data_IF_917567171889
#
_entry.id   IF_917567171889
#
_cell.length_a   1.000
_cell.length_b   1.000
_cell.length_c   1.000
_cell.angle_alpha   90.00
_cell.angle_beta   90.00
_cell.angle_gamma   90.00
#
_symmetry.space_group_name_H-M   'P 1'
#
loop_
_entity.id
_entity.type
_entity.pdbx_description
1 polymer ?
#
# COMPACT_ATOMS: atom_id res chain seq x y z
N UNK A 1 -16.96 -38.68 -7.29
CA UNK A 1 -15.61 -37.98 -7.53
C UNK A 1 -14.96 -38.56 -6.00
N UNK A 2 -15.11 -38.39 -4.89
CA UNK A 2 -14.22 -38.89 -3.54
C UNK A 2 -13.09 -40.04 -4.19
N UNK A 3 -14.51 -40.94 -4.15
CA UNK A 3 -14.10 -42.75 -4.15
C UNK A 3 -13.38 -42.74 -5.42
N UNK A 4 -13.39 -42.38 -6.38
CA UNK A 4 -12.66 -42.44 -7.46
C UNK A 4 -10.97 -41.93 -7.29
N UNK A 5 -11.27 -40.76 -6.75
CA UNK A 5 -9.96 -40.14 -6.56
C UNK A 5 -9.04 -41.01 -5.38
N UNK A 6 -9.69 -41.12 -4.75
CA UNK A 6 -8.68 -42.04 -3.01
C UNK A 6 -8.77 -43.71 -3.84
N UNK A 7 -9.15 -44.12 -4.73
CA UNK A 7 -8.75 -45.13 -5.66
C UNK A 7 -7.40 -45.35 -6.74
N UNK A 8 -7.36 -43.79 -7.07
CA UNK A 8 -6.24 -43.56 -7.75
C UNK A 8 -4.91 -43.49 -7.14
N UNK A 9 -5.21 -42.42 -5.85
CA UNK A 9 -3.86 -41.99 -4.77
C UNK A 9 -3.31 -43.57 -4.14
N UNK A 10 -4.55 -44.62 -3.63
CA UNK A 10 -3.97 -45.80 -3.58
C UNK A 10 -3.03 -46.16 -4.63
N UNK A 11 -3.49 -46.80 -5.92
CA UNK A 11 -2.78 -47.10 -6.54
C UNK A 11 -1.09 -46.45 -6.92
N UNK A 12 -0.98 -44.77 -6.96
CA UNK A 12 -0.30 -43.73 -7.05
C UNK A 12 0.99 -44.21 -5.62
N UNK A 13 0.19 -44.51 -4.71
CA UNK A 13 1.29 -44.88 -3.07
C UNK A 13 1.43 -46.06 -3.80
N UNK A 14 1.39 -47.24 -3.89
CA UNK A 14 1.18 -48.38 -3.81
C UNK A 14 2.42 -48.75 -5.09
N UNK A 15 2.73 -48.16 -6.13
CA UNK A 15 3.38 -47.73 -7.09
C UNK A 15 4.73 -47.58 -6.46
N UNK A 16 4.75 -45.82 -5.60
CA UNK A 16 6.00 -46.01 -5.22
C UNK A 16 6.65 -46.52 -3.66
N UNK A 17 5.69 -47.24 -3.51
CA UNK A 17 6.50 -47.99 -2.43
C UNK A 17 6.66 -49.39 -3.12
N UNK A 18 6.50 -49.61 -4.34
CA UNK A 18 7.38 -50.91 -4.87
C UNK A 18 8.40 -50.37 -5.45
N UNK A 19 8.32 -49.05 -6.41
CA UNK A 19 9.50 -47.76 -6.81
C UNK A 19 10.71 -48.22 -5.89
N UNK A 20 10.39 -47.65 -4.57
CA UNK A 20 11.36 -47.22 -3.27
C UNK A 20 12.03 -48.86 -3.11
N UNK A 21 11.26 -49.88 -3.17
CA UNK A 21 11.85 -51.36 -2.61
C UNK A 21 12.87 -51.51 -3.55
N UNK A 22 12.69 -51.14 -4.86
CA UNK A 22 13.71 -51.34 -5.64
C UNK A 22 14.98 -50.54 -5.78
N UNK A 23 14.65 -49.21 -5.38
CA UNK A 23 16.08 -48.54 -5.27
C UNK A 23 16.74 -48.60 -3.98
N UNK A 24 16.21 -49.61 -3.06
CA UNK A 24 17.15 -49.56 -1.54
C UNK A 24 17.53 -50.95 -1.97
N UNK A 25 17.40 -52.00 -2.98
CA UNK A 25 18.11 -53.13 -2.77
C UNK A 25 19.94 -52.82 -3.25
N UNK A 26 20.98 -53.77 -2.56
CA UNK A 26 22.44 -53.96 -2.72
C UNK A 26 22.44 -54.40 -4.61
N UNK A 27 23.82 -53.91 -5.08
CA UNK A 27 23.85 -53.89 -6.21
C UNK A 27 24.07 -55.06 -6.85
N UNK A 28 24.65 -55.85 -5.85
CA UNK A 28 24.82 -57.25 -6.13
C UNK A 28 23.60 -57.99 -6.25
N UNK A 29 22.25 -58.00 -5.37
CA UNK A 29 21.25 -58.35 -5.92
C UNK A 29 20.36 -57.93 -7.12
N UNK A 30 20.88 -56.85 -7.86
CA UNK A 30 20.19 -56.20 -8.64
C UNK A 30 20.52 -57.13 -10.05
N UNK A 31 21.51 -57.72 -10.02
CA UNK A 31 22.18 -58.77 -11.18
C UNK A 31 21.67 -59.98 -10.97
N UNK A 32 21.40 -60.86 -9.42
CA UNK A 32 20.48 -61.74 -9.49
C UNK A 32 19.16 -61.86 -10.00
N UNK A 33 18.58 -60.79 -9.11
CA UNK A 33 16.81 -60.58 -9.79
C UNK A 33 16.93 -60.20 -10.91
N UNK A 34 17.40 -60.08 -11.97
CA UNK A 34 17.28 -59.26 -13.45
C UNK A 34 17.23 -61.05 -13.88
N UNK A 35 17.84 -62.16 -13.58
CA UNK A 35 17.82 -63.40 -14.28
C UNK A 35 16.76 -64.23 -13.52
N UNK A 36 16.26 -64.17 -12.33
CA UNK A 36 15.13 -64.57 -11.57
C UNK A 36 13.87 -64.37 -11.58
N UNK A 37 13.41 -63.38 -11.75
CA UNK A 37 11.80 -62.19 -11.85
C UNK A 37 11.94 -61.08 -13.08
N UNK A 38 11.59 -61.93 -14.09
CA UNK A 38 10.77 -60.93 -15.11
C UNK A 38 9.90 -59.60 -14.34
N UNK A 39 10.67 -58.54 -14.69
CA UNK A 39 9.32 -57.13 -13.94
C UNK A 39 8.74 -56.96 -14.56
N UNK A 40 8.09 -57.10 -15.94
CA UNK A 40 7.37 -56.61 -17.16
C UNK A 40 5.73 -56.57 -16.44
N UNK A 41 5.66 -58.12 -15.67
CA UNK A 41 3.94 -58.11 -15.58
C UNK A 41 3.49 -57.28 -14.44
N UNK A 42 4.12 -56.97 -13.56
CA UNK A 42 3.79 -56.23 -12.45
C UNK A 42 3.41 -54.79 -12.41
N UNK A 43 4.24 -54.54 -13.32
CA UNK A 43 4.11 -52.42 -13.84
C UNK A 43 2.87 -52.58 -14.72
N UNK A 44 2.63 -53.34 -15.46
CA UNK A 44 1.61 -53.20 -16.40
C UNK A 44 0.13 -53.08 -15.98
N UNK A 45 -0.31 -54.20 -14.97
CA UNK A 45 -1.32 -54.38 -14.57
C UNK A 45 -1.64 -52.70 -13.85
N UNK A 46 -0.74 -52.73 -13.13
CA UNK A 46 -1.04 -51.42 -12.33
C UNK A 46 -0.89 -50.01 -12.74
N UNK A 47 -0.08 -49.74 -14.07
CA UNK A 47 -0.47 -49.08 -14.78
C UNK A 47 -2.23 -48.64 -15.51
N UNK A 48 -2.27 -50.03 -15.96
CA UNK A 48 -3.65 -50.25 -17.02
C UNK A 48 -4.79 -49.74 -15.54
N UNK A 49 -4.49 -50.38 -14.10
CA UNK A 49 -5.33 -49.39 -13.16
C UNK A 49 -5.62 -48.31 -12.91
N UNK A 50 -4.40 -47.62 -12.92
CA UNK A 50 -4.26 -45.92 -12.96
C UNK A 50 -4.59 -45.36 -14.23
N UNK A 51 -4.83 -46.26 -15.35
CA UNK A 51 -5.37 -45.73 -17.02
C UNK A 51 -7.01 -45.82 -16.71
N UNK A 52 -7.25 -46.87 -16.01
CA UNK A 52 -8.57 -47.07 -16.14
C UNK A 52 -9.58 -45.99 -15.05
N UNK A 53 -9.29 -46.07 -13.73
CA UNK A 53 -9.27 -44.86 -12.47
C UNK A 53 -9.46 -43.48 -12.81
N UNK A 54 -8.57 -42.80 -14.23
CA UNK A 54 -8.10 -41.55 -14.44
C UNK A 54 -9.15 -41.29 -15.79
N UNK A 55 -9.20 -42.45 -16.32
CA UNK A 55 -10.61 -42.24 -17.56
C UNK A 55 -11.64 -42.20 -16.86
N UNK A 56 -11.83 -42.81 -15.52
CA UNK A 56 -13.20 -42.96 -14.97
C UNK A 56 -13.56 -41.68 -14.28
N UNK A 57 -12.39 -40.69 -14.23
CA UNK A 57 -12.93 -39.74 -13.45
C UNK A 57 -12.57 -38.92 -14.26
N UNK A 58 -12.27 -38.56 -15.32
CA UNK A 58 -12.23 -37.77 -16.51
C UNK A 58 -14.54 -37.67 -17.26
N UNK A 59 -14.65 -39.00 -17.12
CA UNK A 59 -15.85 -39.12 -17.54
C UNK A 59 -17.10 -38.49 -16.64
N UNK A 60 -16.80 -39.32 -15.30
CA UNK A 60 -17.38 -38.34 -13.99
C UNK A 60 -17.56 -36.67 -14.09
N UNK A 61 -16.28 -36.27 -14.66
CA UNK A 61 -15.73 -34.22 -14.80
C UNK A 61 -16.75 -33.99 -15.67
N UNK A 62 -16.48 -34.66 -16.92
CA UNK A 62 -17.44 -34.29 -18.28
C UNK A 62 -19.06 -34.15 -17.90
N UNK A 63 -19.46 -35.58 -17.29
CA UNK A 63 -20.91 -35.36 -16.83
C UNK A 63 -21.55 -34.78 -15.94
N UNK A 64 -20.63 -33.97 -14.55
CA UNK A 64 -20.86 -33.22 -13.91
C UNK A 64 -21.04 -31.84 -14.19
N UNK A 65 -20.06 -31.27 -15.24
CA UNK A 65 -19.96 -30.04 -15.93
C UNK A 65 -21.12 -29.77 -16.83
N UNK A 66 -21.79 -30.58 -17.25
CA UNK A 66 -23.16 -30.81 -17.71
C UNK A 66 -24.28 -30.82 -17.24
N UNK A 67 -23.95 -31.26 -16.24
CA UNK A 67 -25.24 -31.27 -15.49
C UNK A 67 -25.29 -29.84 -14.21
N UNK A 68 -24.03 -29.27 -14.12
CA UNK A 68 -24.05 -28.05 -13.24
C UNK A 68 -24.40 -26.66 -14.67
N UNK A 69 -24.14 -27.22 -16.02
CA UNK A 69 -24.28 -26.21 -17.10
C UNK A 69 -26.08 -26.00 -16.75
N UNK A 70 -26.59 -27.77 -17.04
CA UNK A 70 -27.68 -27.29 -16.88
C UNK A 70 -28.63 -26.80 -15.50
N UNK A 71 -28.48 -26.74 -15.13
CA UNK A 71 -28.61 -26.43 -13.42
C UNK A 71 -28.39 -24.78 -13.59
N UNK A 72 -27.73 -24.45 -13.80
CA UNK A 72 -27.09 -22.97 -13.93
C UNK A 72 -28.04 -22.55 -14.92
N UNK A 73 -28.47 -23.28 -15.95
CA UNK A 73 -29.05 -22.58 -17.50
C UNK A 73 -30.83 -22.51 -16.76
N UNK A 74 -31.45 -23.53 -15.84
CA UNK A 74 -32.46 -23.35 -15.64
C UNK A 74 -32.70 -22.10 -14.48
N UNK A 75 -31.94 -22.48 -13.44
CA UNK A 75 -31.84 -21.05 -12.30
C UNK A 75 -31.47 -19.65 -12.47
N UNK A 76 -30.79 -19.66 -14.15
CA UNK A 76 -30.92 -18.51 -14.61
C UNK A 76 -32.37 -17.93 -15.43
N UNK A 77 -32.69 -19.02 -15.95
CA UNK A 77 -34.18 -18.60 -16.51
C UNK A 77 -34.77 -18.54 -15.78
N UNK A 78 -35.01 -18.67 -14.45
CA UNK A 78 -35.96 -18.54 -13.38
C UNK A 78 -36.03 -17.28 -13.31
N UNK A 79 -34.61 -17.01 -12.48
CA UNK A 79 -34.25 -15.55 -12.28
C UNK A 79 -34.50 -14.55 -12.79
N UNK A 80 -34.55 -14.76 -14.48
CA UNK A 80 -35.31 -13.79 -15.88
C UNK A 80 -36.45 -13.64 -15.46
N UNK A 81 -37.33 -14.64 -14.98
CA UNK A 81 -38.92 -14.40 -15.46
C UNK A 81 -38.92 -13.90 -13.94
N UNK A 82 -38.40 -14.02 -13.24
CA UNK A 82 -38.58 -13.30 -11.67
C UNK A 82 -38.24 -12.13 -11.94
N UNK A 83 -37.21 -11.38 -12.48
CA UNK A 83 -36.54 -10.28 -12.69
C UNK A 83 -38.09 -9.47 -13.69
N UNK A 84 -38.68 -10.33 -14.89
CA UNK A 84 -39.49 -10.15 -16.05
C UNK A 84 -40.89 -9.47 -15.17
N UNK A 85 -40.99 -10.85 -13.82
CA UNK A 85 -42.47 -9.97 -12.78
C UNK A 85 -42.18 -9.08 -12.24
N UNK A 86 -41.19 -8.95 -11.25
CA UNK A 86 -41.04 -7.72 -10.31
C UNK A 86 -41.04 -6.15 -11.64
N UNK A 87 -40.42 -6.52 -12.42
CA UNK A 87 -40.67 -5.28 -13.05
C UNK A 87 -41.82 -4.70 -13.91
N UNK A 88 -42.82 -5.77 -14.15
CA UNK A 88 -43.93 -5.97 -14.24
C UNK A 88 -44.94 -5.40 -13.01
N UNK A 89 -44.62 -5.71 -12.00
CA UNK A 89 -45.05 -5.45 -10.80
C UNK A 89 -44.63 -3.92 -10.36
N UNK A 90 -43.31 -3.62 -10.32
CA UNK A 90 -42.97 -2.13 -10.41
C UNK A 90 -43.86 -1.32 -11.19
N UNK A 91 -44.07 -1.81 -12.65
CA UNK A 91 -44.76 -0.99 -13.58
C UNK A 91 -45.65 -0.21 -13.26
N UNK A 92 -47.18 -1.58 -12.87
CA UNK A 92 -48.38 -1.60 -12.24
C UNK A 92 -48.37 -0.72 -11.01
N UNK A 93 -47.40 -0.66 -10.42
CA UNK A 93 -47.87 -0.13 -9.23
C UNK A 93 -47.08 1.73 -9.42
N UNK A 94 -46.35 1.84 -10.20
CA UNK A 94 -45.79 2.82 -10.78
C UNK A 94 -47.00 3.83 -11.30
N UNK A 95 -47.84 2.76 -11.96
CA UNK A 95 -49.10 3.54 -13.30
C UNK A 95 -49.97 3.40 -11.99
N UNK A 96 -50.43 2.88 -10.81
CA UNK A 96 -51.17 3.22 -9.75
C UNK A 96 -50.49 4.38 -8.87
N UNK A 97 -49.41 4.39 -8.70
CA UNK A 97 -49.01 5.98 -8.31
C UNK A 97 -49.14 6.83 -9.03
N UNK A 98 -49.15 7.21 -10.62
CA UNK A 98 -49.32 8.08 -11.34
C UNK A 98 -51.01 8.23 -11.91
N UNK A 99 -51.61 7.61 -11.44
CA UNK A 99 -53.28 7.75 -11.21
C UNK A 99 -53.26 8.27 -10.14
N UNK A 100 -53.09 7.73 -8.90
CA UNK A 100 -53.38 8.61 -7.25
C UNK A 100 -52.71 10.02 -7.55
N UNK A 101 -51.36 10.62 -8.05
CA UNK A 101 -50.56 11.60 -8.12
C UNK A 101 -51.90 12.60 -9.25
N UNK A 102 -52.92 12.50 -10.57
CA UNK A 102 -53.39 12.65 -11.05
C UNK A 102 -54.59 13.17 -10.26
N UNK A 103 -54.99 11.96 -9.16
CA UNK A 103 -55.77 12.55 -8.20
C UNK A 103 -55.90 13.26 -7.60
N UNK A 104 -54.09 13.19 -6.79
CA UNK A 104 -54.04 14.43 -5.62
C UNK A 104 -53.69 15.92 -6.41
N UNK A 105 -53.36 15.91 -7.99
CA UNK A 105 -53.11 16.98 -8.49
C UNK A 105 -54.55 18.00 -8.62
N UNK A 106 -55.52 16.68 -9.29
CA UNK A 106 -57.13 17.21 -8.75
C UNK A 106 -57.24 18.32 -7.95
N UNK A 107 -57.05 17.32 -6.53
CA UNK A 107 -56.69 18.00 -5.01
C UNK A 107 -56.52 18.90 -5.06
N UNK A 108 -55.22 19.53 -5.47
CA UNK A 108 -54.18 20.17 -5.26
C UNK A 108 -54.55 21.49 -5.81
N UNK A 109 -55.23 21.47 -6.87
CA UNK A 109 -56.44 22.74 -7.83
C UNK A 109 -57.36 22.76 -7.12
N UNK A 110 -58.07 22.09 -5.75
CA UNK A 110 -58.98 22.28 -4.85
C UNK A 110 -57.91 22.98 -3.69
N UNK A 111 -57.32 22.74 -3.26
CA UNK A 111 -55.99 22.74 -2.92
C UNK A 111 -55.29 24.40 -2.64
N UNK A 112 -55.20 25.08 -3.56
CA UNK A 112 -54.54 26.51 -4.57
C UNK A 112 -55.53 27.15 -3.07
N UNK A 113 -56.77 27.02 -3.69
CA UNK A 113 -57.51 28.04 -2.74
C UNK A 113 -57.84 27.86 -1.31
N UNK A 114 -57.36 26.86 -0.80
CA UNK A 114 -57.17 26.07 0.80
C UNK A 114 -55.64 27.04 1.52
N UNK A 115 -55.15 26.95 0.72
CA UNK A 115 -53.31 27.00 0.76
C UNK A 115 -53.24 28.64 1.12
N UNK A 116 -54.59 29.58 0.37
CA UNK A 116 -54.71 30.73 0.55
C UNK A 116 -54.96 31.50 1.64
N UNK A 117 -56.22 30.95 2.88
CA UNK A 117 -56.78 30.26 3.79
C UNK A 117 -56.03 30.12 4.84
N UNK A 118 -54.85 28.98 4.49
CA UNK A 118 -53.73 28.63 6.03
C UNK A 118 -53.04 30.05 5.94
N UNK A 119 -52.35 30.92 4.36
CA UNK A 119 -51.46 31.90 4.88
C UNK A 119 -52.40 33.05 5.67
N UNK A 120 -53.43 33.54 5.31
CA UNK A 120 -54.65 34.14 6.36
C UNK A 120 -54.28 33.27 7.90
N UNK A 121 -54.06 32.58 7.73
CA UNK A 121 -54.42 32.07 9.12
C UNK A 121 -52.99 32.77 10.44
N UNK A 122 -51.64 32.18 9.11
CA UNK A 122 -50.19 32.16 9.57
C UNK A 122 -49.97 33.57 10.03
N UNK A 123 -50.61 34.31 9.07
CA UNK A 123 -50.51 35.98 9.11
C UNK A 123 -51.62 36.55 10.74
N UNK A 124 -52.31 35.82 10.74
CA UNK A 124 -53.38 35.98 12.06
C UNK A 124 -52.62 35.83 13.35
N UNK A 125 -52.18 34.31 12.97
CA UNK A 125 -51.38 33.92 14.18
C UNK A 125 -49.61 34.25 14.68
N UNK A 126 -49.52 34.83 13.27
CA UNK A 126 -47.91 36.20 13.80
C UNK A 126 -48.80 36.98 14.47
N UNK A 127 -49.29 37.51 14.23
CA UNK A 127 -50.34 39.09 14.91
C UNK A 127 -50.90 38.88 16.19
N UNK A 128 -51.14 37.54 16.28
CA UNK A 128 -51.63 37.37 17.62
C UNK A 128 -50.20 37.21 18.63
N UNK A 129 -49.05 36.23 17.65
CA UNK A 129 -47.89 35.92 18.85
C UNK A 129 -47.14 37.10 19.00
N UNK A 130 -46.72 37.96 18.69
CA UNK A 130 -45.72 39.64 18.84
C UNK A 130 -44.54 39.18 18.23
N UNK A 131 -44.54 38.19 17.37
CA UNK A 131 -43.35 37.56 16.71
C UNK A 131 -43.49 38.30 14.83
N UNK A 132 -42.30 39.34 15.06
CA UNK A 132 -42.31 39.89 13.57
C UNK A 132 -41.79 39.15 12.83
N UNK A 133 -42.09 39.37 10.85
CA UNK A 133 -41.67 38.17 10.05
C UNK A 133 -40.01 38.14 10.34
N UNK A 134 -39.47 39.29 10.78
CA UNK A 134 -38.08 39.43 10.63
C UNK A 134 -37.77 38.42 11.93
N UNK A 135 -38.11 38.31 13.05
CA UNK A 135 -37.80 37.58 13.64
C UNK A 135 -38.19 35.81 13.19
N UNK A 136 -38.68 35.85 12.61
CA UNK A 136 -38.33 34.50 11.76
C UNK A 136 -37.74 34.45 10.87
N UNK A 137 -37.67 35.11 9.88
CA UNK A 137 -36.36 35.34 8.51
C UNK A 137 -35.11 34.82 9.99
N UNK A 138 -35.04 35.61 10.37
CA UNK A 138 -33.48 35.44 11.54
C UNK A 138 -33.24 34.48 12.49
N UNK A 139 -34.70 33.36 12.63
CA UNK A 139 -34.87 32.10 13.06
C UNK A 139 -34.57 31.15 12.21
N UNK A 140 -35.05 31.26 10.65
CA UNK A 140 -34.86 30.48 9.69
C UNK A 140 -33.00 30.50 9.25
N UNK A 141 -32.89 31.87 8.93
CA UNK A 141 -31.60 31.90 8.77
C UNK A 141 -30.18 31.31 9.74
N UNK A 142 -30.61 30.91 11.12
CA UNK A 142 -30.14 30.78 12.24
C UNK A 142 -29.91 29.44 12.48
N UNK A 143 -31.51 28.77 11.93
CA UNK A 143 -31.71 27.45 11.89
C UNK A 143 -30.83 26.56 10.23
N UNK A 144 -31.17 27.18 9.82
CA UNK A 144 -30.35 27.07 7.95
C UNK A 144 -29.10 27.17 8.10
N UNK A 145 -28.15 27.89 9.02
CA UNK A 145 -26.95 28.23 9.14
C UNK A 145 -26.38 26.75 9.95
N UNK A 146 -27.09 26.62 11.22
CA UNK A 146 -27.22 25.71 12.16
C UNK A 146 -26.95 24.20 11.28
N UNK A 147 -27.90 23.72 10.39
CA UNK A 147 -27.95 22.76 9.38
C UNK A 147 -27.05 22.45 8.96
N UNK A 148 -26.54 23.61 7.95
CA UNK A 148 -25.75 23.29 7.10
C UNK A 148 -24.33 22.98 7.74
N UNK A 149 -23.93 24.06 8.61
CA UNK A 149 -22.75 23.77 9.78
C UNK A 149 -22.47 22.00 10.11
N UNK A 150 -23.97 21.49 10.84
CA UNK A 150 -24.06 20.36 11.14
C UNK A 150 -23.78 19.11 9.62
N UNK A 151 -24.27 19.66 8.57
CA UNK A 151 -24.16 18.71 7.70
C UNK A 151 -22.69 18.99 6.82
N UNK A 152 -22.12 19.96 7.30
CA UNK A 152 -20.60 20.14 6.82
C UNK A 152 -19.69 19.08 7.51
N UNK A 153 -20.11 19.35 9.33
CA UNK A 153 -19.51 18.18 10.19
C UNK A 153 -19.04 16.94 10.21
N UNK A 154 -20.72 16.84 9.66
CA UNK A 154 -21.06 14.98 8.76
C UNK A 154 -20.22 14.52 7.92
N UNK A 155 -20.05 15.49 6.61
CA UNK A 155 -19.56 14.99 5.78
C UNK A 155 -17.90 14.95 6.12
N UNK A 156 -17.46 15.97 6.56
CA UNK A 156 -15.85 15.78 7.10
C UNK A 156 -15.71 14.79 7.79
N UNK A 157 -16.69 14.54 8.58
CA UNK A 157 -16.55 13.48 9.45
C UNK A 157 -16.02 12.15 9.06
N UNK A 158 -17.13 11.79 7.51
CA UNK A 158 -17.22 10.74 6.62
C UNK A 158 -16.74 10.57 5.91
N UNK A 159 -15.46 11.34 5.03
CA UNK A 159 -14.49 11.71 4.56
C UNK A 159 -13.18 11.23 5.50
N UNK A 160 -13.10 11.71 6.73
CA UNK A 160 -12.33 11.33 7.68
C UNK A 160 -12.00 9.51 8.06
N UNK A 161 -13.21 9.28 7.99
CA UNK A 161 -13.62 7.93 8.36
C UNK A 161 -13.08 7.07 7.19
N UNK A 162 -13.58 7.57 5.85
CA UNK A 162 -13.17 6.70 4.62
C UNK A 162 -11.76 6.82 4.59
N UNK A 163 -11.09 8.07 4.39
CA UNK A 163 -9.88 8.16 4.63
C UNK A 163 -9.16 6.80 5.64
N UNK A 164 -9.47 6.73 6.58
CA UNK A 164 -8.91 6.32 7.99
C UNK A 164 -9.46 4.61 7.69
N UNK A 165 -10.33 4.50 7.17
CA UNK A 165 -10.52 2.84 6.79
C UNK A 165 -9.64 2.62 5.49
N UNK A 166 -9.78 3.27 4.47
CA UNK A 166 -8.24 3.33 3.31
C UNK A 166 -7.22 2.92 4.17
N UNK A 167 -6.46 3.58 5.25
CA UNK A 167 -4.84 3.90 5.53
C UNK A 167 -5.18 2.40 6.47
N UNK A 168 -6.47 2.18 7.05
CA UNK A 168 -6.34 0.49 8.30
C UNK A 168 -6.06 -0.11 7.76
N UNK A 169 -6.48 -0.40 5.93
CA UNK A 169 -6.49 -1.72 5.11
C UNK A 169 -5.01 -2.02 4.73
N UNK A 170 -4.28 -0.65 4.87
CA UNK A 170 -2.76 -0.47 4.53
C UNK A 170 -1.72 -0.98 5.78
N UNK A 171 -2.30 -0.88 6.80
CA UNK A 171 -1.68 -0.80 7.93
C UNK A 171 -1.95 -2.69 8.19
N UNK A 172 -3.07 -3.29 7.87
CA UNK A 172 -3.13 -5.00 7.94
C UNK A 172 -1.73 -5.48 6.94
N UNK A 173 -1.47 -4.76 5.71
CA UNK A 173 -0.51 -5.73 4.69
C UNK A 173 0.97 -4.83 5.04
N UNK A 174 1.08 -3.88 5.65
CA UNK A 174 2.22 -3.26 6.07
C UNK A 174 3.13 -3.15 7.16
N UNK A 175 4.10 -3.01 7.35
CA UNK A 175 4.29 -3.25 9.16
C UNK A 175 4.38 -1.84 9.56
N UNK A 176 3.77 -1.56 10.79
CA UNK A 176 4.06 0.12 11.39
C UNK A 176 5.05 0.63 11.56
N UNK A 177 5.26 1.65 11.07
CA UNK A 177 6.98 2.37 10.53
C UNK A 177 7.37 2.55 11.87
N UNK A 178 6.42 3.17 12.71
CA UNK A 178 6.98 3.64 14.54
C UNK A 178 7.74 2.31 14.94
N UNK A 179 6.84 0.91 15.14
CA UNK A 179 7.36 -0.38 15.58
C UNK A 179 8.52 -0.58 14.90
N UNK A 180 8.95 -0.21 13.59
CA UNK A 180 10.03 -0.80 12.55
C UNK A 180 11.04 0.02 13.03
N UNK A 181 10.99 1.24 12.91
CA UNK A 181 11.89 2.44 13.80
C UNK A 181 12.01 2.28 15.19
N UNK A 182 11.60 1.70 16.60
CA UNK A 182 11.54 1.31 17.48
C UNK A 182 12.49 -0.20 17.67
N UNK A 183 12.53 -1.15 16.59
CA UNK A 183 13.28 -1.93 16.56
C UNK A 183 14.37 -1.77 15.81
N UNK A 184 14.83 -1.06 14.90
CA UNK A 184 16.33 -0.69 14.83
C UNK A 184 17.16 -0.03 15.73
N UNK A 185 16.16 1.05 16.76
CA UNK A 185 16.86 1.95 17.75
C UNK A 185 17.54 0.89 18.87
N UNK A 186 16.52 -0.35 18.92
CA UNK A 186 16.72 -1.29 20.23
C UNK A 186 17.98 -1.84 19.44
N UNK A 187 17.86 -2.13 18.24
CA UNK A 187 19.07 -2.93 17.71
C UNK A 187 20.69 -1.85 17.96
N UNK A 188 20.43 -0.75 17.16
CA UNK A 188 22.09 0.24 17.70
C UNK A 188 22.12 0.62 18.96
N UNK A 189 21.49 0.43 20.04
CA UNK A 189 21.60 1.13 21.37
C UNK A 189 22.09 -0.21 21.62
N UNK A 190 21.99 -1.55 21.62
CA UNK A 190 22.58 -3.05 21.82
C UNK A 190 23.62 -2.82 21.25
N UNK A 191 24.24 -2.61 20.57
CA UNK A 191 25.62 -2.20 19.22
C UNK A 191 26.78 -1.27 20.20
N UNK A 192 25.92 -0.23 20.37
CA UNK A 192 26.43 1.05 20.85
C UNK A 192 26.86 0.67 22.41
N UNK A 193 25.98 -0.36 23.41
CA UNK A 193 26.60 -0.73 24.51
C UNK A 193 27.65 -1.73 24.40
N UNK A 194 28.36 -2.22 23.25
CA UNK A 194 29.33 -3.15 23.61
C UNK A 194 28.52 -4.59 22.99
N UNK A 195 27.41 -4.50 23.82
CA UNK A 195 26.68 -5.69 23.31
C UNK A 195 26.35 -6.49 22.21
N UNK A 196 26.59 -6.13 21.18
CA UNK A 196 26.48 -6.81 19.42
C UNK A 196 27.70 -6.43 18.87
N UNK A 197 27.56 -7.07 17.52
CA UNK A 197 28.69 -6.77 16.49
C UNK A 197 29.11 -5.54 16.14
N UNK A 198 30.05 -4.71 16.41
CA UNK A 198 30.73 -3.39 15.85
C UNK A 198 31.74 -3.62 14.48
N UNK A 199 31.55 -3.03 13.58
CA UNK A 199 32.32 -2.64 12.88
C UNK A 199 32.84 -1.41 12.74
N UNK A 200 34.36 -1.39 12.29
CA UNK A 200 34.86 0.07 12.57
C UNK A 200 34.49 0.35 10.67
N UNK A 201 34.03 1.30 10.23
CA UNK A 201 34.01 1.90 9.04
C UNK A 201 34.58 3.44 9.10
N UNK A 202 34.90 4.17 7.75
CA UNK A 202 35.57 5.27 7.59
C UNK A 202 34.74 6.17 8.23
N UNK A 203 34.96 7.48 8.32
CA UNK A 203 34.44 8.28 8.91
C UNK A 203 32.95 9.17 7.84
N UNK A 204 32.42 8.13 6.83
CA UNK A 204 31.78 8.29 6.05
C UNK A 204 30.54 9.46 6.19
N UNK A 205 30.17 9.63 7.50
CA UNK A 205 29.19 10.93 7.74
C UNK A 205 30.21 11.99 8.04
N UNK A 206 31.36 12.21 7.78
CA UNK A 206 32.16 13.36 7.42
C UNK A 206 32.32 14.03 5.80
N UNK A 207 32.19 13.04 4.93
CA UNK A 207 32.17 13.35 3.74
C UNK A 207 31.58 14.48 3.16
N UNK A 208 32.31 15.31 2.09
CA UNK A 208 32.09 16.61 1.60
C UNK A 208 30.82 16.42 1.24
N UNK A 209 30.74 15.28 0.34
CA UNK A 209 29.65 15.07 -0.70
C UNK A 209 28.43 15.07 0.40
N UNK A 210 28.80 14.23 1.85
CA UNK A 210 27.02 14.25 2.26
C UNK A 210 26.77 15.62 2.74
N UNK A 211 27.52 16.61 2.97
CA UNK A 211 27.32 18.06 3.50
C UNK A 211 27.04 18.72 2.47
N UNK A 212 27.40 18.65 1.33
CA UNK A 212 27.22 19.51 0.00
C UNK A 212 25.54 19.03 -0.11
N UNK A 213 25.80 17.89 -0.29
CA UNK A 213 23.53 16.89 -0.27
C UNK A 213 22.67 17.92 0.54
N UNK A 214 23.15 17.65 1.82
CA UNK A 214 22.17 18.52 3.32
C UNK A 214 21.89 19.87 2.94
N UNK A 215 23.36 20.55 2.58
CA UNK A 215 23.00 21.65 2.54
C UNK A 215 22.86 22.64 1.07
N UNK A 216 22.59 21.38 0.28
CA UNK A 216 21.71 21.67 -1.02
C UNK A 216 20.75 22.69 -0.78
N UNK A 217 20.14 23.89 -1.56
CA UNK A 217 18.93 24.60 -1.36
C UNK A 217 17.42 23.63 -2.00
N UNK A 218 17.72 22.77 -2.94
CA UNK A 218 16.64 22.15 -3.80
C UNK A 218 16.59 21.21 -3.11
N UNK A 219 15.97 20.13 -3.68
CA UNK A 219 15.45 18.56 -3.63
C UNK A 219 16.71 18.21 -4.39
N UNK A 220 17.17 16.99 -3.55
CA UNK A 220 18.41 15.87 -3.93
C UNK A 220 18.19 14.72 -3.55
N UNK A 221 19.03 13.67 -4.28
CA UNK A 221 19.33 12.46 -3.62
C UNK A 221 20.89 12.31 -3.26
N UNK A 222 21.08 11.05 -2.20
CA UNK A 222 22.56 11.07 -2.11
C UNK A 222 22.53 9.15 -1.93
N UNK A 223 22.93 8.48 -2.26
CA UNK A 223 23.34 7.31 -1.81
C UNK A 223 24.50 6.68 -0.95
N UNK A 224 24.06 6.01 -0.20
CA UNK A 224 25.06 5.41 0.75
C UNK A 224 25.81 4.31 0.78
N UNK A 225 26.56 4.10 0.13
CA UNK A 225 27.16 2.62 -0.60
C UNK A 225 28.17 1.63 0.22
N UNK A 226 27.79 0.45 0.70
CA UNK A 226 28.58 0.05 1.14
C UNK A 226 28.69 -1.44 1.09
N UNK A 227 29.49 -2.05 1.95
CA UNK A 227 29.12 -4.29 1.71
C UNK A 227 28.27 -4.31 2.73
N UNK A 228 27.53 -5.66 2.57
CA UNK A 228 26.84 -6.21 2.85
C UNK A 228 27.64 -6.22 4.38
N UNK A 229 28.88 -6.59 4.97
CA UNK A 229 29.60 -6.23 6.21
C UNK A 229 29.40 -4.96 6.81
N UNK A 230 29.18 -3.87 6.50
CA UNK A 230 29.03 -2.34 6.29
C UNK A 230 27.50 -2.30 7.06
N UNK A 231 26.73 -2.96 6.11
CA UNK A 231 25.44 -2.95 6.73
C UNK A 231 25.02 -2.03 7.89
N UNK A 232 25.63 -2.68 9.36
CA UNK A 232 25.06 -2.24 10.46
C UNK A 232 25.50 -1.04 10.74
N UNK A 233 26.39 -0.18 10.05
CA UNK A 233 26.99 0.89 10.40
C UNK A 233 25.90 1.91 9.42
N UNK A 234 25.84 1.76 8.24
CA UNK A 234 24.62 2.84 7.15
C UNK A 234 23.16 2.62 8.41
N UNK A 235 22.93 1.12 8.28
CA UNK A 235 21.67 1.36 9.41
C UNK A 235 21.49 1.86 10.87
N UNK A 236 22.89 2.20 11.63
CA UNK A 236 22.99 2.76 12.35
C UNK A 236 23.09 4.49 12.40
N UNK A 237 23.54 4.90 11.04
CA UNK A 237 23.32 6.42 10.66
C UNK A 237 22.23 6.74 9.98
N UNK A 238 21.69 5.68 9.54
CA UNK A 238 20.20 6.04 9.10
C UNK A 238 18.95 6.45 9.99
N UNK A 239 19.43 5.42 11.27
CA UNK A 239 18.68 5.89 12.23
C UNK A 239 18.68 6.78 13.28
N UNK A 240 20.25 7.01 12.87
CA UNK A 240 20.54 8.62 13.86
C UNK A 240 20.28 9.52 13.00
N UNK A 241 19.90 9.75 11.56
CA UNK A 241 19.13 10.54 11.21
C UNK A 241 17.58 10.87 11.50
N UNK A 242 17.23 10.05 11.12
CA UNK A 242 15.40 9.45 11.50
C UNK A 242 15.31 10.33 12.83
N UNK A 243 16.17 9.74 14.22
CA UNK A 243 16.23 10.34 15.31
C UNK A 243 16.44 12.20 15.65
N UNK A 244 17.16 12.43 14.49
CA UNK A 244 17.79 13.43 14.54
C UNK A 244 16.61 15.12 13.69
N UNK A 245 16.14 13.92 12.65
CA UNK A 245 14.89 14.95 11.89
C UNK A 245 13.66 14.91 12.74
N UNK A 246 13.02 13.77 13.31
CA UNK A 246 12.28 14.14 13.88
C UNK A 246 12.35 14.89 15.38
N UNK A 247 13.53 14.59 16.16
CA UNK A 247 13.35 15.95 17.14
C UNK A 247 13.65 17.29 16.81
N UNK A 248 13.93 17.44 15.63
CA UNK A 248 13.88 18.91 14.90
C UNK A 248 12.41 19.29 14.05
N UNK A 249 11.34 18.36 14.42
CA UNK A 249 9.65 18.34 14.19
C UNK A 249 10.09 18.44 12.62
N UNK A 250 10.92 18.06 11.74
CA UNK A 250 10.77 18.11 10.18
C UNK A 250 10.44 16.35 10.06
N UNK A 251 9.39 16.21 9.09
CA UNK A 251 8.21 15.25 8.59
C UNK A 251 9.86 14.40 8.24
N UNK A 252 9.79 13.10 8.28
CA UNK A 252 10.38 12.08 7.68
C UNK A 252 9.87 10.43 7.57
N UNK A 253 10.10 9.85 6.45
CA UNK A 253 9.77 8.82 5.67
C UNK A 253 10.77 7.94 5.56
N UNK A 254 10.13 6.54 6.16
CA UNK A 254 11.55 5.93 6.04
C UNK A 254 10.91 4.38 5.75
N UNK A 255 11.86 3.57 5.14
CA UNK A 255 12.03 1.85 4.99
C UNK A 255 13.19 1.57 5.17
N UNK A 256 12.87 0.57 6.11
CA UNK A 256 13.42 0.03 6.59
C UNK A 256 13.19 -1.37 6.78
N UNK A 257 14.63 -2.54 6.95
CA UNK A 257 14.38 -4.36 7.08
C UNK A 257 13.21 -4.50 8.17
N UNK A 258 12.52 -5.47 7.63
CA UNK A 258 11.65 -5.99 8.61
C UNK A 258 12.10 -6.78 10.00
N UNK A 259 11.77 -6.62 10.97
CA UNK A 259 12.18 -7.58 12.09
C UNK A 259 12.21 -9.27 12.15
N UNK A 260 10.62 -9.53 11.48
CA UNK A 260 10.08 -10.45 11.40
C UNK A 260 10.10 -11.11 9.82
N UNK A 261 11.18 -11.87 9.62
CA UNK A 261 11.49 -12.78 9.11
C UNK A 261 11.02 -13.87 8.50
N UNK A 262 9.73 -13.71 8.91
CA UNK A 262 9.12 -15.60 8.93
C UNK A 262 8.92 -16.13 7.83
N UNK A 263 8.88 -15.27 6.81
CA UNK A 263 9.09 -15.59 4.89
C UNK A 263 10.78 -15.22 4.91
N UNK A 264 11.82 -15.74 4.06
CA UNK A 264 12.48 -15.13 3.57
C UNK A 264 12.50 -14.48 2.27
N UNK A 265 11.68 -13.85 1.95
CA UNK A 265 10.92 -13.37 0.58
C UNK A 265 10.20 -12.75 0.31
N UNK A 266 10.07 -11.83 1.74
CA UNK A 266 9.05 -10.55 2.07
C UNK A 266 9.76 -9.61 1.36
N UNK A 267 10.10 -9.26 0.01
CA UNK A 267 10.76 -8.00 -0.51
C UNK A 267 9.69 -7.30 -0.88
N UNK A 268 9.43 -5.94 -0.64
CA UNK A 268 8.95 -5.38 -1.26
C UNK A 268 8.74 -4.69 -2.85
N UNK A 269 7.60 -4.74 -3.28
CA UNK A 269 7.88 -4.41 -4.67
C UNK A 269 8.11 -2.85 -4.86
N UNK A 270 8.80 -2.38 -6.15
CA UNK A 270 9.10 -0.74 -6.14
C UNK A 270 7.24 -0.47 -5.78
N UNK A 271 6.38 -0.93 -6.47
CA UNK A 271 5.17 -0.34 -6.20
C UNK A 271 4.69 -0.24 -4.60
N UNK A 272 5.26 -1.46 -3.83
CA UNK A 272 4.60 -1.65 -2.67
C UNK A 272 5.29 -0.69 -1.56
N UNK A 273 6.50 -0.22 -2.03
CA UNK A 273 7.25 0.79 -1.89
C UNK A 273 7.03 1.98 -1.89
N UNK A 274 6.48 2.38 -2.95
CA UNK A 274 6.21 3.87 -2.78
C UNK A 274 4.71 4.15 -2.41
N UNK A 275 3.96 2.92 -2.22
CA UNK A 275 2.47 3.19 -1.46
C UNK A 275 2.87 2.91 -0.10
N UNK A 276 4.12 2.37 0.89
CA UNK A 276 4.09 2.38 1.62
C UNK A 276 4.54 3.70 2.03
N UNK A 277 5.17 5.09 1.59
CA UNK A 277 5.76 6.09 1.56
C UNK A 277 4.61 6.84 1.35
N UNK A 278 3.81 6.28 0.54
CA UNK A 278 2.25 7.41 0.44
C UNK A 278 1.46 7.64 1.80
N UNK A 279 1.47 6.20 2.30
CA UNK A 279 0.90 5.79 3.47
C UNK A 279 1.58 6.52 4.64
N UNK A 280 2.76 6.75 4.51
CA UNK A 280 3.35 7.42 5.36
C UNK A 280 3.19 8.76 5.52
N UNK A 281 3.24 9.36 4.46
CA UNK A 281 2.79 10.80 3.79
C UNK A 281 2.01 11.26 4.35
N UNK A 282 0.56 10.29 3.87
CA UNK A 282 -1.02 10.94 4.68
C UNK A 282 -0.69 11.07 6.02
N UNK A 283 0.04 9.99 6.42
CA UNK A 283 -0.06 10.20 8.54
C UNK A 283 0.57 11.44 8.97
N UNK A 284 1.48 12.35 7.67
CA UNK A 284 1.71 13.83 8.63
C UNK A 284 0.85 14.03 8.40
N UNK A 285 0.72 15.17 9.80
CA UNK A 285 -0.40 15.95 10.57
C UNK A 285 0.17 17.57 9.22
N UNK A 286 -1.52 17.97 8.71
CA UNK A 286 -1.68 19.57 8.18
C UNK A 286 -1.84 18.57 6.31
N UNK A 287 -1.40 17.14 5.80
CA UNK A 287 -1.13 16.87 4.96
C UNK A 287 -2.78 16.82 4.04
N UNK A 288 -3.87 16.63 5.08
CA UNK A 288 -4.96 16.95 4.81
C UNK A 288 -6.25 17.64 5.37
N UNK A 289 -6.58 18.59 5.10
CA UNK A 289 -6.69 19.79 5.55
C UNK A 289 -8.29 20.08 5.21
N UNK A 290 -8.86 19.34 4.58
CA UNK A 290 -10.20 19.83 3.68
C UNK A 290 -10.83 18.88 3.40
N UNK A 291 -12.25 18.41 3.54
CA UNK A 291 -13.21 17.35 2.83
C UNK A 291 -12.70 17.15 1.32
N UNK A 292 -13.15 18.03 1.30
CA UNK A 292 -12.33 18.28 -0.77
C UNK A 292 -10.88 17.74 -1.36
N UNK A 293 -10.34 17.75 -0.29
CA UNK A 293 -8.82 16.51 -0.43
C UNK A 293 -9.23 15.49 0.10
N UNK A 294 -9.79 15.48 1.28
CA UNK A 294 -9.71 13.54 1.91
C UNK A 294 -10.38 12.92 0.93
N UNK A 295 -11.47 13.35 0.03
CA UNK A 295 -12.23 12.77 -1.08
C UNK A 295 -11.32 12.29 -2.45
N UNK A 296 -10.71 13.48 -2.53
CA UNK A 296 -9.70 13.70 -3.64
C UNK A 296 -8.59 12.13 -3.60
N UNK A 297 -7.99 12.17 -2.38
CA UNK A 297 -6.89 11.48 -1.70
C UNK A 297 -7.45 10.05 -1.46
N UNK A 298 -8.83 9.64 -1.34
CA UNK A 298 -9.03 8.38 -1.25
C UNK A 298 -9.65 7.60 -2.52
N UNK A 299 -10.11 8.67 -4.04
CA UNK A 299 -10.53 8.28 -5.00
C UNK A 299 -9.06 7.93 -6.07
N UNK A 300 -8.29 8.65 -5.86
CA UNK A 300 -6.43 8.83 -6.28
C UNK A 300 -5.91 7.18 -6.01
N UNK A 301 -6.53 7.27 -4.11
CA UNK A 301 -5.93 5.95 -3.75
C UNK A 301 -6.03 4.53 -4.14
N UNK A 302 -7.51 4.29 -4.37
CA UNK A 302 -8.30 3.56 -5.37
C UNK A 302 -8.37 3.33 -6.71
N UNK A 303 -7.57 4.36 -7.70
CA UNK A 303 -7.17 4.47 -9.36
C UNK A 303 -6.13 3.98 -9.38
N UNK A 304 -5.27 4.23 -8.12
CA UNK A 304 -3.67 3.65 -8.51
C UNK A 304 -2.87 2.34 -8.08
N UNK A 305 -2.91 1.68 -9.40
CA UNK A 305 -2.81 0.08 -9.43
C UNK A 305 -1.47 -0.34 -10.04
N UNK A 306 -0.61 0.86 -10.77
CA UNK A 306 0.99 0.92 -11.20
C UNK A 306 1.77 1.86 -10.61
N UNK A 307 3.14 1.12 -10.33
CA UNK A 307 4.52 1.95 -9.75
C UNK A 307 4.28 3.60 -9.92
N UNK A 308 4.21 3.82 -11.61
CA UNK A 308 4.26 4.69 -11.83
C UNK A 308 2.93 5.85 -11.27
N UNK A 309 1.63 5.27 -11.54
CA UNK A 309 0.64 5.62 -10.85
C UNK A 309 0.66 6.22 -9.68
N UNK A 310 0.89 5.48 -8.74
CA UNK A 310 1.63 5.12 -7.50
C UNK A 310 2.65 6.59 -6.93
N UNK A 311 3.88 6.46 -7.96
CA UNK A 311 4.82 7.62 -7.53
C UNK A 311 4.56 9.05 -7.95
N UNK A 312 3.20 9.06 -8.72
CA UNK A 312 2.70 10.76 -9.38
C UNK A 312 1.87 10.78 -8.52
N UNK A 313 1.29 9.84 -7.19
CA UNK A 313 0.36 10.44 -6.27
C UNK A 313 0.80 10.70 -5.21
N UNK A 314 2.28 10.03 -4.97
CA UNK A 314 3.29 10.39 -3.78
C UNK A 314 3.78 11.98 -4.00
N UNK A 315 4.02 12.21 -5.24
CA UNK A 315 4.57 13.38 -6.12
C UNK A 315 3.63 14.40 -5.52
N UNK A 316 2.47 14.07 -5.48
CA UNK A 316 0.99 15.42 -5.75
C UNK A 316 1.38 15.23 -3.95
N UNK A 317 1.23 14.32 -2.99
CA UNK A 317 0.92 14.43 -1.12
C UNK A 317 2.29 15.30 -1.31
N UNK A 318 3.49 14.99 -1.19
CA UNK A 318 4.65 15.63 -0.78
C UNK A 318 4.78 17.09 -1.09
N UNK A 319 4.36 17.18 -2.25
CA UNK A 319 4.12 18.99 -2.61
C UNK A 319 3.33 19.63 -2.13
N UNK A 320 2.40 19.27 -1.41
CA UNK A 320 1.38 19.46 -0.49
C UNK A 320 2.01 19.95 1.20
N UNK A 321 2.48 19.27 1.48
CA UNK A 321 3.28 19.30 2.48
C UNK A 321 4.03 20.67 3.00
N UNK A 322 4.45 21.38 2.05
CA UNK A 322 5.30 22.70 2.04
C UNK A 322 6.91 22.40 3.20
N UNK A 323 7.73 23.48 2.78
CA UNK A 323 8.78 22.75 4.03
C UNK A 323 9.69 21.96 3.45
N UNK A 324 10.62 21.39 4.28
CA UNK A 324 11.35 20.62 4.32
C UNK A 324 10.95 18.65 4.33
N UNK A 325 11.29 17.49 4.27
CA UNK A 325 10.75 16.25 4.05
C UNK A 325 12.20 15.27 3.47
N UNK A 326 12.23 14.29 4.55
CA UNK A 326 13.61 13.60 4.70
C UNK A 326 13.05 12.19 4.04
N UNK A 327 13.69 11.24 3.63
CA UNK A 327 12.85 10.37 2.92
C UNK A 327 14.34 9.33 3.08
N UNK A 328 14.25 8.29 4.20
CA UNK A 328 15.05 7.31 4.36
C UNK A 328 15.05 5.83 3.66
N UNK A 329 15.88 5.35 2.59
CA UNK A 329 14.81 4.07 2.44
C UNK A 329 16.33 2.71 2.19
N UNK A 330 16.18 1.80 2.78
CA UNK A 330 16.87 0.78 2.48
C UNK A 330 16.51 -0.48 1.71
N UNK A 331 17.10 -0.10 0.37
CA UNK A 331 17.35 -0.85 -0.95
C UNK A 331 16.71 -2.17 -0.71
N UNK A 332 17.92 -2.98 0.29
CA UNK A 332 17.88 -4.24 0.56
C UNK A 332 16.36 -4.76 0.90
N UNK A 333 15.22 -4.17 1.24
CA UNK A 333 14.18 -4.29 1.45
C UNK A 333 13.16 -4.59 0.35
N UNK A 334 13.64 -4.09 -0.88
CA UNK A 334 13.06 -3.81 -2.47
C UNK A 334 13.78 -4.51 -3.27
N UNK A 335 12.73 -5.38 -3.70
CA UNK A 335 13.23 -6.34 -5.17
C UNK A 335 13.64 -5.47 -6.23
N UNK A 336 14.60 -5.77 -6.65
CA UNK A 336 15.01 -5.06 -7.93
C UNK A 336 14.38 -5.23 -8.99
N UNK A 337 13.48 -5.92 -8.95
CA UNK A 337 12.73 -6.05 -9.89
C UNK A 337 13.08 -7.21 -10.91
N UNK A 338 12.22 -8.23 -12.19
CA UNK A 338 12.81 -8.47 -13.21
C UNK A 338 13.86 -8.00 -14.09
N UNK A 339 15.14 -8.68 -13.64
CA UNK A 339 16.10 -8.16 -14.82
C UNK A 339 15.62 -8.44 -16.50
N UNK A 340 15.74 -7.43 -17.26
CA UNK A 340 15.31 -7.89 -18.97
C UNK A 340 14.05 -7.29 -19.14
N UNK A 341 12.70 -6.48 -18.13
CA UNK A 341 11.71 -5.80 -18.70
C UNK A 341 12.32 -4.57 -18.76
N UNK A 342 12.38 -3.46 -19.68
CA UNK A 342 12.60 -2.47 -20.32
C UNK A 342 11.96 -1.01 -18.61
N UNK A 343 11.27 -1.52 -17.84
CA UNK A 343 11.33 -0.80 -16.62
C UNK A 343 12.57 -0.01 -16.25
N UNK A 344 12.20 0.91 -16.05
CA UNK A 344 12.75 1.92 -15.43
C UNK A 344 13.20 1.79 -13.90
N UNK A 345 14.44 2.35 -14.05
CA UNK A 345 15.11 1.81 -12.10
C UNK A 345 14.77 2.29 -11.15
N UNK A 346 14.21 1.99 -10.14
CA UNK A 346 13.54 2.89 -8.98
C UNK A 346 14.03 3.89 -8.19
N UNK A 347 15.77 3.84 -8.53
CA UNK A 347 16.60 5.02 -8.13
C UNK A 347 16.69 6.05 -9.50
N UNK A 348 16.22 5.53 -10.81
CA UNK A 348 15.88 6.75 -11.91
C UNK A 348 14.90 7.41 -11.32
N UNK A 349 13.28 6.39 -11.42
CA UNK A 349 12.33 7.23 -10.93
C UNK A 349 12.34 8.24 -9.80
N UNK A 350 12.80 7.88 -8.69
CA UNK A 350 12.78 8.72 -7.05
C UNK A 350 13.65 9.57 -7.49
N UNK A 351 14.88 9.67 -8.49
CA UNK A 351 15.87 10.85 -8.77
C UNK A 351 14.65 11.53 -10.08
N UNK A 352 14.20 11.67 -10.55
CA UNK A 352 13.04 12.04 -11.99
C UNK A 352 12.17 12.57 -11.28
N UNK A 353 11.53 11.76 -9.78
CA UNK A 353 11.14 12.37 -9.26
C UNK A 353 11.32 14.09 -8.65
N UNK A 354 12.46 14.33 -8.25
CA UNK A 354 13.12 15.32 -8.10
C UNK A 354 13.53 15.95 -8.81
N UNK A 355 13.83 16.14 -10.16
CA UNK A 355 13.92 17.01 -11.17
C UNK A 355 12.55 17.97 -11.46
N UNK A 356 12.66 19.16 -11.66
CA UNK A 356 11.45 19.83 -11.49
C UNK A 356 10.67 20.16 -13.22
N UNK A 357 9.84 19.83 -13.11
CA UNK A 357 9.27 19.92 -14.55
C UNK A 357 9.31 21.17 -14.90
N UNK A 358 9.98 21.49 -16.06
CA UNK A 358 10.26 22.86 -16.50
C UNK A 358 9.26 23.71 -17.10
N UNK A 359 8.30 23.45 -16.31
CA UNK A 359 6.84 24.75 -16.73
C UNK A 359 7.35 25.94 -16.24
N UNK A 360 7.63 27.02 -16.62
CA UNK A 360 7.21 28.25 -16.58
C UNK A 360 5.73 28.85 -16.50
N UNK A 361 5.31 29.11 -14.96
CA UNK A 361 4.08 29.98 -14.91
C UNK A 361 2.89 28.74 -14.47
N UNK A 362 3.26 29.63 -12.98
CA UNK A 362 2.17 29.25 -11.82
C UNK A 362 2.33 29.33 -10.54
N UNK A 363 2.11 30.93 -9.50
CA UNK A 363 2.00 30.74 -8.41
C UNK A 363 3.67 30.12 -7.27
N UNK A 364 3.87 31.06 -6.85
CA UNK A 364 4.49 31.29 -5.84
C UNK A 364 4.30 30.38 -4.69
N UNK A 365 3.82 29.16 -4.23
CA UNK A 365 3.85 28.53 -3.18
C UNK A 365 5.45 28.48 -2.80
N UNK A 366 5.60 27.99 -1.54
CA UNK A 366 6.97 28.09 -1.42
C UNK A 366 6.98 26.28 -0.82
N UNK A 367 7.65 25.51 -2.43
CA UNK A 367 7.72 23.98 -2.88
C UNK A 367 8.56 23.35 -1.34
N UNK A 368 8.03 22.34 -1.34
CA UNK A 368 8.39 21.21 -0.42
C UNK A 368 9.81 20.81 -0.89
N UNK A 369 10.99 20.69 -0.69
CA UNK A 369 12.24 20.91 -0.39
C UNK A 369 11.97 18.75 -0.01
N UNK A 370 12.76 17.97 -1.00
CA UNK A 370 12.74 16.49 -0.67
C UNK A 370 14.42 16.25 -0.71
N UNK A 371 14.82 15.43 0.81
CA UNK A 371 16.31 14.82 0.66
C UNK A 371 16.04 13.45 0.75
N UNK A 372 16.12 12.69 -0.08
CA UNK A 372 16.22 11.53 -0.14
C UNK A 372 17.67 10.61 0.01
N UNK A 373 17.65 10.17 0.96
CA UNK A 373 19.14 8.92 1.16
C UNK A 373 18.65 7.51 1.19
N UNK A 374 19.08 6.71 0.01
CA UNK A 374 19.54 5.06 -0.55
C UNK A 374 20.24 4.76 0.37
N UNK A 375 19.70 3.79 1.00
CA UNK A 375 21.14 2.48 1.43
C UNK A 375 21.30 1.45 0.27
N UNK A 376 22.28 1.85 0.05
CA UNK A 376 23.08 0.30 -1.17
C UNK A 376 23.76 -0.16 -0.18
N UNK A 377 23.85 -1.90 0.25
CA UNK A 377 25.27 -2.72 0.30
C UNK A 377 24.50 -4.28 -0.01
N UNK A 378 23.77 -3.90 -0.89
CA UNK A 378 23.16 -5.13 -1.56
C UNK A 378 23.82 -5.73 -3.01
N UNK A 379 24.12 -6.69 -3.69
CA UNK A 379 25.26 -6.69 -4.56
C UNK A 379 24.20 -6.64 -5.78
N UNK A 380 22.79 -6.58 -5.81
CA UNK A 380 21.94 -7.12 -6.83
C UNK A 380 21.26 -5.02 -6.99
N UNK A 381 21.46 -4.26 -6.21
CA UNK A 381 21.01 -3.22 -6.35
C UNK A 381 22.29 -2.17 -6.75
N UNK A 382 23.64 -3.04 -6.37
CA UNK A 382 24.77 -2.07 -6.91
C UNK A 382 25.20 -1.76 -8.35
N UNK A 383 24.37 -2.71 -8.87
CA UNK A 383 24.94 -2.87 -10.92
C UNK A 383 23.41 -2.03 -11.06
N UNK A 384 22.57 -1.36 -10.71
CA UNK A 384 21.35 -0.87 -11.17
C UNK A 384 21.58 1.07 -10.74
N UNK A 385 22.88 1.45 -10.18
CA UNK A 385 22.56 2.57 -9.71
C UNK A 385 23.26 3.59 -11.26
N UNK A 386 22.22 4.13 -11.65
CA UNK A 386 22.59 5.02 -12.65
C UNK A 386 23.93 5.82 -12.89
N UNK A 387 24.35 6.09 -13.93
CA UNK A 387 25.81 6.55 -14.09
C UNK A 387 25.52 8.14 -13.69
N UNK A 388 24.30 8.96 -13.65
CA UNK A 388 24.33 10.50 -13.18
C UNK A 388 24.30 10.46 -11.93
N UNK A 389 24.30 9.48 -11.40
CA UNK A 389 24.23 9.68 -9.76
C UNK A 389 25.78 9.17 -8.94
N UNK A 390 26.66 8.66 -9.92
CA UNK A 390 27.66 8.56 -9.37
C UNK A 390 28.67 9.89 -7.89
N UNK A 391 27.65 11.24 -8.43
CA UNK A 391 29.05 11.90 -7.79
C UNK A 391 28.16 12.34 -6.34
N UNK A 392 26.85 11.81 -6.54
CA UNK A 392 26.05 11.96 -4.91
C UNK A 392 26.26 10.65 -4.49
N UNK A 393 27.10 9.86 -4.83
CA UNK A 393 27.73 8.54 -3.60
C UNK A 393 28.41 8.86 -2.79
N UNK A 394 28.75 8.15 -1.36
CA UNK A 394 28.67 8.26 -0.41
C UNK A 394 29.41 6.75 0.03
N UNK A 395 30.69 6.55 -0.44
CA UNK A 395 31.14 4.98 -0.27
C UNK A 395 31.87 5.06 1.17
N UNK A 396 31.23 3.69 1.97
CA UNK A 396 31.38 3.12 3.34
C UNK A 396 32.53 2.15 2.98
N UNK A 397 33.70 2.16 3.87
CA UNK A 397 34.93 1.09 3.68
C UNK A 397 34.69 1.03 5.59
N UNK A 398 35.46 -0.89 5.15
CA UNK A 398 35.66 -0.84 6.46
C UNK A 398 37.10 -0.26 6.93
N UNK A 399 37.08 -0.30 8.31
CA UNK A 399 38.38 0.50 8.78
C UNK A 399 38.70 -0.41 9.68
N UNK A 400 40.08 -0.32 10.15
CA UNK A 400 41.02 -1.06 11.01
C UNK A 400 41.31 -0.74 12.09
N UNK A 401 40.95 1.13 12.02
CA UNK A 401 40.74 1.97 13.70
C UNK A 401 39.83 1.73 14.53
N UNK A 402 39.64 1.06 15.22
CA UNK A 402 38.77 0.05 16.78
C UNK A 402 38.87 2.01 17.27
N UNK A 403 37.25 2.57 17.44
CA UNK A 403 37.31 3.60 17.81
C UNK A 403 35.65 3.73 18.56
N UNK A 404 35.38 4.55 19.16
CA UNK A 404 33.81 4.96 19.58
C UNK A 404 33.19 5.50 18.91
N UNK A 405 32.77 5.65 17.53
CA UNK A 405 32.53 5.72 15.87
C UNK A 405 31.18 5.94 16.24
N UNK A 406 30.23 5.20 16.95
CA UNK A 406 29.02 5.60 16.52
C UNK A 406 28.29 7.08 17.44
N UNK A 407 29.14 7.59 18.60
CA UNK A 407 28.97 8.94 19.41
C UNK A 407 29.42 9.92 18.12
N UNK A 408 30.47 9.75 17.29
CA UNK A 408 31.30 10.49 17.03
C UNK A 408 30.38 10.56 15.96
N UNK A 409 29.43 9.81 15.16
CA UNK A 409 28.70 10.01 14.31
C UNK A 409 27.45 10.42 14.47
N UNK A 410 26.59 10.13 15.27
CA UNK A 410 25.57 11.06 15.90
C UNK A 410 25.35 12.36 16.13
N UNK A 411 26.62 12.94 16.72
CA UNK A 411 27.15 14.13 16.97
C UNK A 411 27.20 15.11 15.56
N UNK A 412 28.04 14.65 14.86
CA UNK A 412 28.05 15.15 13.41
C UNK A 412 26.41 15.06 12.30
N UNK A 413 25.96 14.51 12.59
CA UNK A 413 24.43 14.06 12.16
C UNK A 413 23.53 15.43 12.50
N UNK A 414 23.61 15.54 14.10
CA UNK A 414 22.95 16.81 14.48
C UNK A 414 23.80 18.06 14.20
N UNK A 415 24.95 18.28 13.84
CA UNK A 415 25.84 19.66 13.85
C UNK A 415 26.07 19.60 12.55
N UNK A 416 26.96 18.76 11.34
CA UNK A 416 27.11 19.07 10.15
C UNK A 416 25.95 18.38 8.94
N UNK A 417 25.29 17.96 9.84
CA UNK A 417 24.51 17.07 8.39
C UNK A 417 22.73 17.55 7.94
N UNK A 418 22.49 17.76 9.33
CA UNK A 418 20.94 19.11 9.82
C UNK A 418 21.38 20.09 10.09
N UNK A 419 20.88 21.32 8.77
CA UNK A 419 21.36 22.50 8.85
C UNK A 419 20.76 22.97 10.19
N UNK A 420 21.36 23.82 10.97
CA UNK A 420 20.38 24.28 11.94
C UNK A 420 19.83 25.30 11.49
N UNK A 421 18.50 25.38 11.64
CA UNK A 421 17.35 26.18 11.52
C UNK A 421 17.89 27.34 12.45
N UNK A 422 18.44 28.41 12.07
CA UNK A 422 18.05 29.63 12.69
C UNK A 422 16.67 29.86 13.06
N UNK A 423 16.68 29.45 14.66
CA UNK A 423 15.19 30.12 15.50
C UNK A 423 14.81 31.49 14.67
N UNK A 424 13.97 31.64 13.75
CA UNK A 424 13.33 33.19 13.47
C UNK A 424 12.81 33.52 14.87
N UNK A 425 13.84 34.34 15.31
CA UNK A 425 13.22 35.09 16.32
C UNK A 425 12.27 35.96 16.09
#
# INVERSE_FOLDING_TARGET
MKLAIESLYSCIMEFLLIAHSWCNESKFKHIYHSFTRPHELRYSDLLQRIGTCTDNINELATVGSQTELRVMHNTQSSKLNEIILSLQTSEKTRQAQIDGLNCAISRLEISSRDHGRKLDLIMQWLEASGLTINDLLTKIETFHSIQTSAQLDTNQKLSSLQLSQALATFSQSLEDPKSLYKHHLFLRNRRASGRGAAISTNEFWLSPKLARWSSCPHSSLTIIRGSFTTRWAIHDFAIDIIQAVTMMSIPALWVLGSANKTSPNAMLSPADLVRYLTYQALQVEGTVTTEKQMSLRHSQLEEAKTSQDWLKFFKLIIQDLGGQIYIIVDLATVSPGPEGSGQVSLIYQLNEMLKEPSNKGSHKRSRTKVKIILLVYDYNWMSLIPREIYDHLVPVKISGTKGLQGRRMRTAVHTRILPRQRAKV
#
